data_IF_703633456455
#
_entry.id   IF_703633456455
#
_cell.length_a   1.000
_cell.length_b   1.000
_cell.length_c   1.000
_cell.angle_alpha   90.00
_cell.angle_beta   90.00
_cell.angle_gamma   90.00
#
_symmetry.space_group_name_H-M   'P 1'
#
loop_
_entity.id
_entity.type
_entity.pdbx_description
1 polymer ?
#
# COMPACT_ATOMS: atom_id res chain seq x y z
N UNK A 1 -32.68 4.30 -1.18
CA UNK A 1 -31.70 3.15 -0.94
C UNK A 1 -30.30 4.16 -0.21
N UNK A 2 -29.92 3.76 1.22
CA UNK A 2 -29.02 4.68 1.57
C UNK A 2 -28.09 3.45 0.98
N UNK A 3 -26.91 5.01 1.23
CA UNK A 3 -25.18 4.24 0.09
C UNK A 3 -24.85 3.04 0.90
N UNK A 4 -23.80 2.36 0.45
CA UNK A 4 -23.73 0.95 1.25
C UNK A 4 -21.88 1.60 2.40
N UNK A 5 -22.60 0.94 3.33
CA UNK A 5 -20.94 1.85 4.73
C UNK A 5 -20.08 1.36 4.36
N UNK A 6 -19.31 2.42 4.77
CA UNK A 6 -17.78 2.11 4.50
C UNK A 6 -17.49 0.57 4.49
N UNK A 7 -16.67 0.17 3.89
CA UNK A 7 -15.67 -0.92 3.36
C UNK A 7 -14.81 -0.92 4.78
N UNK A 8 -14.43 -2.14 5.52
CA UNK A 8 -13.03 -2.07 6.34
C UNK A 8 -12.56 -3.60 5.75
N UNK A 9 -11.55 -3.60 5.54
CA UNK A 9 -10.25 -4.54 4.97
C UNK A 9 -8.99 -4.59 5.37
N UNK A 10 -8.61 -5.39 6.14
CA UNK A 10 -7.14 -5.71 6.86
C UNK A 10 -6.04 -7.06 5.98
N UNK A 11 -5.32 -6.59 5.44
CA UNK A 11 -4.28 -7.44 4.93
C UNK A 11 -3.67 -7.34 5.37
N UNK A 12 -3.26 -8.94 5.81
CA UNK A 12 -1.50 -9.45 6.40
C UNK A 12 -0.65 -9.88 5.64
N UNK A 13 0.19 -9.15 5.70
CA UNK A 13 1.15 -9.66 4.60
C UNK A 13 2.71 -9.73 5.59
N UNK A 14 3.14 -11.06 5.61
CA UNK A 14 4.26 -11.81 6.18
C UNK A 14 5.38 -11.72 5.46
N UNK A 15 6.57 -10.69 5.40
CA UNK A 15 7.68 -10.49 4.88
C UNK A 15 8.88 -11.73 4.90
N UNK A 16 9.77 -12.35 3.92
CA UNK A 16 10.91 -12.88 4.64
C UNK A 16 12.54 -12.32 4.65
N UNK A 17 13.07 -12.68 5.83
CA UNK A 17 14.46 -12.28 5.86
C UNK A 17 14.55 -10.54 5.44
N UNK A 18 13.59 -9.62 5.73
CA UNK A 18 13.33 -8.28 5.77
C UNK A 18 13.67 -7.84 7.64
N UNK A 19 14.54 -7.22 7.76
CA UNK A 19 13.87 -6.34 9.49
C UNK A 19 13.64 -4.97 9.08
N UNK A 20 13.17 -4.21 9.96
CA UNK A 20 12.48 -3.14 10.01
C UNK A 20 12.85 -2.09 8.96
N UNK A 21 14.42 -1.76 8.96
CA UNK A 21 15.16 -0.90 8.38
C UNK A 21 15.12 -1.38 6.91
N UNK A 22 15.37 -2.43 6.28
CA UNK A 22 15.27 -3.10 5.35
C UNK A 22 13.76 -2.94 4.37
N UNK A 23 12.68 -3.03 5.34
CA UNK A 23 11.04 -2.71 4.61
C UNK A 23 11.74 -0.72 4.10
N UNK A 24 11.92 0.30 5.29
CA UNK A 24 12.27 1.61 5.02
C UNK A 24 12.66 1.70 3.68
N UNK A 25 13.83 1.53 3.51
CA UNK A 25 14.61 1.17 2.16
C UNK A 25 14.02 0.47 1.14
N UNK A 26 13.34 -0.58 1.34
CA UNK A 26 12.46 -1.08 0.09
C UNK A 26 11.23 -0.58 -0.24
N UNK A 27 10.63 0.18 0.95
CA UNK A 27 9.29 1.07 0.43
C UNK A 27 9.90 2.32 -0.20
N UNK A 28 10.80 2.82 0.03
CA UNK A 28 11.26 4.23 -0.65
C UNK A 28 11.46 3.47 -1.90
N UNK A 29 12.36 2.98 -2.17
CA UNK A 29 12.51 2.20 -3.46
C UNK A 29 11.42 1.56 -4.46
N UNK A 30 10.32 1.00 -3.74
CA UNK A 30 9.36 0.47 -4.62
C UNK A 30 8.54 1.92 -4.86
N UNK A 31 8.27 2.59 -3.97
CA UNK A 31 7.79 4.06 -3.94
C UNK A 31 8.30 4.80 -5.09
N UNK A 32 9.56 5.21 -5.23
CA UNK A 32 10.16 5.82 -6.42
C UNK A 32 10.12 5.18 -8.02
N UNK A 33 9.99 3.86 -7.63
CA UNK A 33 10.10 2.86 -8.67
C UNK A 33 8.62 2.99 -9.36
N UNK A 34 7.96 2.36 -8.50
CA UNK A 34 6.27 2.60 -9.16
C UNK A 34 5.69 3.81 -9.94
N UNK A 35 6.31 5.16 -9.26
CA UNK A 35 5.92 6.42 -9.69
C UNK A 35 6.37 7.06 -11.01
N UNK A 36 7.84 6.47 -11.02
CA UNK A 36 8.56 6.39 -12.44
C UNK A 36 7.80 5.81 -13.67
N UNK A 37 7.50 4.18 -13.31
CA UNK A 37 6.60 3.61 -14.61
C UNK A 37 5.31 3.79 -14.22
N UNK A 38 4.51 4.61 -13.41
CA UNK A 38 3.08 4.89 -13.61
C UNK A 38 3.33 6.55 -14.41
N UNK A 39 4.06 7.27 -14.14
CA UNK A 39 4.47 8.65 -14.74
C UNK A 39 4.92 8.42 -16.45
N UNK A 40 4.39 8.98 -17.41
CA UNK A 40 4.14 9.28 -19.33
C UNK A 40 3.03 10.17 -19.26
N UNK A 41 3.20 11.03 -20.39
CA UNK A 41 2.36 11.65 -21.40
C UNK A 41 1.25 12.88 -20.53
N UNK A 42 1.89 13.67 -19.46
CA UNK A 42 0.79 14.08 -18.28
C UNK A 42 0.33 13.30 -17.65
N UNK A 43 0.14 12.17 -17.60
CA UNK A 43 -0.36 11.59 -16.57
C UNK A 43 0.30 10.44 -15.39
N UNK A 44 0.41 9.95 -14.12
CA UNK A 44 1.16 9.72 -13.21
C UNK A 44 1.14 10.45 -11.91
N UNK A 45 2.14 10.47 -11.11
CA UNK A 45 2.50 10.45 -9.68
C UNK A 45 3.02 12.26 -9.62
N UNK A 46 1.96 13.09 -9.68
CA UNK A 46 2.65 14.60 -8.92
C UNK A 46 2.82 14.66 -7.38
N UNK A 47 4.12 15.38 -7.36
CA UNK A 47 4.59 15.68 -6.16
C UNK A 47 4.30 16.91 -5.30
N UNK A 48 3.07 17.47 -4.82
CA UNK A 48 2.84 18.85 -4.65
C UNK A 48 3.76 19.29 -3.10
N UNK A 49 3.90 18.45 -2.04
CA UNK A 49 4.90 18.39 -1.02
C UNK A 49 5.26 17.07 -0.70
N UNK A 50 6.72 17.55 -0.18
CA UNK A 50 7.43 16.35 0.38
C UNK A 50 8.54 16.92 1.34
N UNK A 51 8.00 16.97 2.54
CA UNK A 51 8.75 17.92 3.85
C UNK A 51 8.50 16.93 5.18
N UNK A 52 9.34 17.13 5.97
CA UNK A 52 9.33 16.98 7.27
C UNK A 52 8.46 17.99 8.05
N UNK A 53 7.58 16.94 9.15
CA UNK A 53 6.49 17.95 9.56
C UNK A 53 6.32 17.12 10.90
N UNK A 54 5.85 17.82 12.08
CA UNK A 54 5.25 17.11 13.15
C UNK A 54 3.71 17.26 12.94
N UNK A 55 2.77 16.32 13.36
CA UNK A 55 1.97 15.63 13.89
C UNK A 55 1.13 16.37 14.63
N UNK A 56 0.06 16.05 14.37
CA UNK A 56 -0.82 16.53 15.77
C UNK A 56 -0.58 16.14 16.80
N UNK A 57 -0.13 14.71 17.11
CA UNK A 57 -0.46 14.07 18.33
C UNK A 57 1.84 14.43 18.55
N UNK A 58 1.94 15.34 18.01
CA UNK A 58 3.78 15.33 18.37
C UNK A 58 4.45 14.86 17.61
N UNK A 59 4.16 14.03 17.20
CA UNK A 59 5.37 12.94 16.26
C UNK A 59 5.83 13.50 14.93
N UNK A 60 6.89 13.45 14.79
CA UNK A 60 8.04 13.98 13.64
C UNK A 60 7.51 12.88 12.73
N UNK A 61 7.25 13.20 11.46
CA UNK A 61 6.59 12.43 10.13
C UNK A 61 7.46 13.43 9.06
N UNK A 62 7.24 12.59 7.99
CA UNK A 62 7.17 12.57 6.63
C UNK A 62 6.22 12.65 5.95
N UNK A 63 5.90 14.07 5.51
CA UNK A 63 4.38 14.84 5.10
C UNK A 63 5.19 14.48 3.74
N UNK A 64 3.92 13.87 2.79
CA UNK A 64 3.74 13.96 1.15
C UNK A 64 2.61 14.94 1.03
N UNK A 65 1.92 15.26 0.08
CA UNK A 65 0.72 15.04 -0.76
C UNK A 65 1.42 15.07 -2.30
N UNK A 66 0.22 14.32 -2.58
CA UNK A 66 0.38 13.72 -4.15
C UNK A 66 -0.43 13.99 -4.72
N UNK A 67 -1.07 14.48 -6.02
CA UNK A 67 -1.47 13.86 -7.22
C UNK A 67 -1.56 13.21 -8.14
N UNK A 68 -2.16 12.09 -8.32
CA UNK A 68 -2.27 11.03 -8.83
C UNK A 68 -3.53 11.12 -10.30
N UNK A 69 -2.70 11.58 -11.71
CA UNK A 69 -3.49 11.43 -12.61
C UNK A 69 -3.82 9.94 -13.72
N UNK A 70 -5.36 10.13 -13.39
CA UNK A 70 -5.66 8.19 -13.65
C UNK A 70 -6.69 8.35 -15.09
N UNK A 71 -6.65 9.40 -15.60
CA UNK A 71 -6.89 9.21 -16.82
C UNK A 71 -7.05 8.07 -17.82
N UNK A 72 -6.06 7.70 -18.09
CA UNK A 72 -5.72 6.36 -18.72
C UNK A 72 -5.34 4.91 -18.00
N UNK A 73 -5.51 5.25 -17.03
CA UNK A 73 -5.35 4.14 -15.94
C UNK A 73 -6.99 3.49 -15.13
N UNK A 74 -7.75 4.42 -15.52
CA UNK A 74 -9.36 3.87 -15.50
C UNK A 74 -10.05 3.07 -16.68
N UNK A 75 -10.78 2.17 -16.55
CA UNK A 75 -11.66 1.64 -18.12
C UNK A 75 -12.46 2.64 -18.87
N UNK A 76 -12.11 2.56 -20.30
CA UNK A 76 -12.64 3.56 -21.26
C UNK A 76 -13.92 4.03 -20.89
N UNK A 77 -15.08 3.35 -20.28
CA UNK A 77 -16.20 3.81 -19.62
C UNK A 77 -16.17 5.09 -18.58
N UNK A 78 -15.76 4.44 -17.90
CA UNK A 78 -15.41 5.60 -16.87
C UNK A 78 -14.94 6.89 -17.01
N UNK A 79 -13.60 6.91 -17.67
CA UNK A 79 -13.26 7.80 -18.41
C UNK A 79 -14.25 8.86 -19.26
N UNK A 80 -15.02 8.27 -20.43
CA UNK A 80 -15.54 9.30 -20.95
C UNK A 80 -17.10 9.99 -19.85
N UNK A 81 -17.16 8.89 -19.23
CA UNK A 81 -18.27 9.52 -18.08
C UNK A 81 -17.59 10.84 -17.34
N UNK A 82 -16.56 10.53 -16.94
CA UNK A 82 -15.64 11.17 -15.73
C UNK A 82 -15.65 12.55 -15.92
N UNK A 83 -16.42 13.94 -15.43
CA UNK A 83 -16.01 14.92 -15.39
C UNK A 83 -14.70 15.34 -15.32
N UNK A 84 -14.49 16.59 -15.72
CA UNK A 84 -13.27 17.27 -15.42
C UNK A 84 -12.50 17.46 -13.64
N UNK A 85 -11.43 16.49 -13.72
CA UNK A 85 -10.81 16.79 -12.36
C UNK A 85 -11.65 15.54 -11.41
N UNK A 86 -12.56 14.90 -12.26
CA UNK A 86 -12.93 13.30 -11.53
C UNK A 86 -11.59 12.12 -11.45
N UNK A 87 -10.68 12.74 -12.19
CA UNK A 87 -9.80 11.43 -11.93
C UNK A 87 -8.15 11.72 -11.60
N UNK A 88 -8.74 12.83 -10.87
CA UNK A 88 -7.41 13.41 -10.24
C UNK A 88 -7.77 13.14 -8.68
N UNK A 89 -6.71 12.09 -7.96
CA UNK A 89 -6.89 11.59 -6.85
C UNK A 89 -5.42 12.36 -5.91
N UNK A 90 -6.06 13.03 -4.87
CA UNK A 90 -4.78 13.62 -4.14
C UNK A 90 -4.76 12.50 -2.72
N UNK A 91 -3.74 11.73 -2.74
CA UNK A 91 -2.92 10.91 -2.22
C UNK A 91 -2.17 12.32 -0.82
N UNK A 92 -2.50 11.96 0.29
CA UNK A 92 -1.86 12.56 1.57
C UNK A 92 -1.15 11.65 2.34
N UNK A 93 0.17 11.50 2.82
CA UNK A 93 0.74 10.39 3.08
C UNK A 93 0.90 11.28 4.40
N UNK A 94 1.18 10.48 5.72
CA UNK A 94 2.00 11.03 6.81
C UNK A 94 2.54 9.67 7.45
N UNK A 95 3.66 9.26 7.18
CA UNK A 95 4.77 8.60 7.21
C UNK A 95 5.37 9.10 8.87
N UNK A 96 5.35 8.23 9.54
CA UNK A 96 5.65 7.81 10.81
C UNK A 96 6.65 6.17 11.30
N UNK A 97 7.13 6.13 10.20
CA UNK A 97 8.03 4.65 9.73
C UNK A 97 7.99 4.02 11.49
N UNK A 98 7.42 3.42 11.74
CA UNK A 98 6.81 1.79 11.47
C UNK A 98 5.51 2.14 10.97
N UNK A 99 4.84 3.31 11.35
CA UNK A 99 3.12 3.67 11.51
C UNK A 99 3.17 4.37 9.90
N UNK A 100 2.10 4.39 8.97
CA UNK A 100 1.79 4.83 8.01
C UNK A 100 0.74 5.13 7.64
N UNK A 101 0.04 6.15 7.42
CA UNK A 101 -0.96 6.61 7.20
C UNK A 101 -1.22 7.84 5.97
N UNK A 102 -2.17 7.11 4.75
CA UNK A 102 -2.73 7.44 3.55
C UNK A 102 -3.86 7.64 3.55
N UNK A 103 -4.54 9.00 3.25
CA UNK A 103 -5.54 9.65 3.26
C UNK A 103 -5.93 9.57 1.02
N UNK A 104 -6.62 8.95 0.59
CA UNK A 104 -7.00 9.32 -0.79
C UNK A 104 -8.39 9.82 -0.94
N UNK A 105 -8.30 11.17 -1.71
CA UNK A 105 -9.66 11.88 -1.70
C UNK A 105 -9.72 12.56 -2.94
N UNK A 106 -10.82 12.70 -3.65
CA UNK A 106 -10.85 13.77 -4.59
C UNK A 106 -11.87 15.04 -4.12
N UNK A 107 -11.19 15.43 -4.06
CA UNK A 107 -11.88 16.86 -3.74
C UNK A 107 -12.65 17.82 -4.47
N UNK A 108 -11.78 17.80 -5.92
CA UNK A 108 -12.60 18.66 -6.80
C UNK A 108 -13.95 18.28 -7.46
N UNK A 109 -14.25 17.06 -7.38
CA UNK A 109 -15.38 16.17 -8.47
C UNK A 109 -16.01 15.35 -7.06
N UNK A 110 -15.64 14.43 -6.40
CA UNK A 110 -16.96 13.69 -5.41
C UNK A 110 -16.82 14.10 -4.04
N UNK A 111 -15.85 15.14 -3.47
CA UNK A 111 -15.69 15.57 -2.28
C UNK A 111 -15.96 14.43 -1.02
N UNK A 112 -16.90 14.87 -0.14
CA UNK A 112 -17.35 13.83 0.56
C UNK A 112 -17.59 12.49 0.54
N UNK A 113 -18.11 12.55 -1.08
CA UNK A 113 -18.36 11.22 -1.52
C UNK A 113 -17.54 10.10 -1.85
N UNK A 114 -16.16 10.46 -1.39
CA UNK A 114 -15.17 9.26 -2.30
C UNK A 114 -13.85 9.46 -1.10
N UNK A 115 -14.04 8.48 0.00
CA UNK A 115 -12.34 8.54 0.49
C UNK A 115 -12.08 7.40 1.14
N UNK A 116 -10.77 7.21 1.34
CA UNK A 116 -9.79 6.04 0.82
C UNK A 116 -8.91 6.17 2.12
N UNK A 117 -8.76 5.40 3.30
CA UNK A 117 -8.17 5.53 4.47
C UNK A 117 -7.29 4.10 4.46
N UNK A 118 -5.98 4.52 4.35
CA UNK A 118 -4.94 3.19 4.61
C UNK A 118 -4.08 3.66 5.47
N UNK A 119 -3.95 2.38 6.19
CA UNK A 119 -3.11 2.27 7.77
C UNK A 119 -2.07 1.19 7.16
N UNK A 120 -1.09 1.55 7.75
CA UNK A 120 0.07 0.19 7.37
C UNK A 120 0.85 0.22 8.43
N UNK A 121 1.29 -0.67 9.16
CA UNK A 121 1.98 -0.96 10.22
C UNK A 121 2.74 -2.20 9.97
N UNK A 122 3.94 -1.60 10.28
CA UNK A 122 5.18 -2.79 9.92
C UNK A 122 5.86 -3.44 11.25
N UNK A 123 5.61 -4.87 12.00
CA UNK A 123 6.25 -4.92 12.62
C UNK A 123 7.43 -6.52 12.27
N UNK A 124 8.28 -6.00 13.58
CA UNK A 124 9.07 -7.08 13.60
C UNK A 124 8.93 -8.07 13.94
N UNK A 125 9.62 -9.12 13.65
CA UNK A 125 9.97 -10.72 14.08
C UNK A 125 8.01 -11.34 14.52
N UNK A 126 7.18 -10.54 13.55
CA UNK A 126 5.85 -11.05 13.39
C UNK A 126 5.45 -12.09 12.43
N UNK A 127 4.41 -13.13 12.49
CA UNK A 127 3.81 -13.74 11.59
C UNK A 127 2.84 -13.09 11.13
N UNK A 128 2.48 -11.99 11.20
CA UNK A 128 1.01 -11.54 11.20
C UNK A 128 -0.02 -11.81 12.00
N UNK A 129 0.00 -12.20 12.75
CA UNK A 129 -1.17 -13.38 14.02
C UNK A 129 -1.66 -12.76 14.91
N UNK A 130 -1.04 -10.95 14.90
CA UNK A 130 -1.74 -10.17 15.87
C UNK A 130 -3.15 -9.77 15.74
N UNK A 131 -3.94 -10.16 16.97
CA UNK A 131 -5.27 -9.29 16.18
C UNK A 131 -5.30 -7.71 16.73
N UNK A 132 -6.32 -7.18 16.07
CA UNK A 132 -6.39 -5.58 16.35
C UNK A 132 -5.33 -4.53 16.73
N UNK A 133 -4.24 -4.87 15.60
CA UNK A 133 -2.93 -4.34 15.56
C UNK A 133 -3.33 -2.51 15.78
N UNK A 134 -4.81 -2.52 14.30
CA UNK A 134 -4.73 -0.57 14.59
C UNK A 134 -5.49 -0.10 15.66
N UNK A 135 -6.15 -0.93 16.67
CA UNK A 135 -6.86 -0.50 17.93
C UNK A 135 -8.43 -0.22 17.56
N UNK A 136 -9.19 -1.06 16.68
CA UNK A 136 -10.08 -0.40 16.06
C UNK A 136 -11.34 -0.70 17.22
N UNK A 137 -11.83 0.01 17.47
CA UNK A 137 -13.20 0.23 17.80
C UNK A 137 -14.41 -1.74 17.56
N UNK A 138 -14.99 -2.32 18.34
CA UNK A 138 -15.49 -3.57 18.62
C UNK A 138 -16.45 -3.21 17.00
N UNK A 139 -17.24 -2.19 16.91
CA UNK A 139 -18.03 -2.18 15.84
C UNK A 139 -17.33 -2.35 14.46
N UNK A 140 -16.45 -1.61 13.90
CA UNK A 140 -15.88 -1.48 12.99
C UNK A 140 -14.66 -3.11 12.89
N UNK A 141 -14.45 -3.23 14.28
CA UNK A 141 -13.46 -5.14 14.15
C UNK A 141 -14.28 -5.89 13.63
N UNK A 142 -15.80 -5.86 13.99
CA UNK A 142 -16.58 -6.85 13.63
C UNK A 142 -17.07 -6.53 12.53
N UNK A 143 -17.23 -5.50 11.70
CA UNK A 143 -17.21 -5.12 9.72
C UNK A 143 -16.37 -5.91 9.42
N UNK A 144 -14.67 -6.01 10.10
CA UNK A 144 -13.16 -5.59 9.21
C UNK A 144 -13.55 -7.49 8.49
N UNK A 145 -13.16 -7.36 7.68
CA UNK A 145 -12.68 -8.96 6.56
C UNK A 145 -11.20 -8.66 6.87
N UNK A 146 -10.86 -9.93 7.13
CA UNK A 146 -9.26 -9.94 7.28
C UNK A 146 -8.71 -11.10 6.27
N UNK A 147 -7.86 -10.41 5.02
CA UNK A 147 -7.07 -10.99 4.18
C UNK A 147 -5.71 -11.52 4.30
N UNK A 148 -5.43 -12.71 4.24
CA UNK A 148 -3.72 -13.20 4.72
C UNK A 148 -3.46 -13.32 3.02
N UNK A 149 -2.39 -12.62 2.74
CA UNK A 149 -1.55 -12.48 1.52
C UNK A 149 -0.18 -13.30 1.80
N UNK A 150 -0.55 -14.30 0.76
CA UNK A 150 0.74 -15.24 0.52
C UNK A 150 1.90 -14.97 -0.74
N UNK A 151 2.84 -14.25 -0.58
CA UNK A 151 3.65 -13.76 -1.92
C UNK A 151 4.10 -14.83 -2.77
N UNK A 152 3.49 -16.44 -1.76
CA UNK A 152 4.56 -17.75 -2.58
C UNK A 152 3.08 -18.24 -3.12
N UNK A 153 2.29 -18.41 -2.69
CA UNK A 153 1.25 -19.37 -2.95
C UNK A 153 0.37 -19.05 -3.59
N UNK A 154 -0.16 -17.47 -3.40
CA UNK A 154 -1.07 -16.81 -3.66
C UNK A 154 -1.25 -16.76 -5.12
N UNK A 155 -2.48 -16.86 -6.42
CA UNK A 155 -2.56 -16.74 -7.51
C UNK A 155 -2.26 -15.50 -7.84
N UNK A 156 -1.28 -15.23 -9.27
CA UNK A 156 -1.25 -13.58 -9.84
C UNK A 156 -1.91 -13.89 -11.44
N UNK A 157 -2.60 -12.76 -11.50
CA UNK A 157 -2.88 -13.29 -12.64
C UNK A 157 -1.70 -13.22 -13.90
N UNK A 158 -1.77 -13.44 -15.11
CA UNK A 158 -1.11 -13.97 -16.06
C UNK A 158 -0.59 -12.29 -16.42
N UNK A 159 -1.37 -11.21 -16.71
CA UNK A 159 -1.48 -10.36 -16.73
C UNK A 159 -0.05 -9.38 -15.86
N UNK A 160 -0.20 -9.70 -14.77
CA UNK A 160 0.36 -8.99 -13.78
C UNK A 160 1.63 -9.87 -13.36
N UNK A 161 1.80 -10.77 -13.82
CA UNK A 161 2.89 -11.56 -13.63
C UNK A 161 4.11 -11.60 -14.18
N UNK A 162 5.36 -11.22 -13.73
CA UNK A 162 6.45 -11.19 -14.30
C UNK A 162 7.95 -12.13 -13.60
N UNK A 163 8.45 -12.83 -14.32
CA UNK A 163 9.39 -13.64 -13.62
C UNK A 163 10.42 -13.08 -12.77
N UNK A 164 11.10 -11.49 -13.32
CA UNK A 164 11.78 -10.88 -12.61
C UNK A 164 11.45 -10.37 -10.90
N UNK A 165 10.45 -10.30 -10.43
CA UNK A 165 9.45 -9.95 -9.42
C UNK A 165 8.90 -11.46 -8.75
N UNK A 166 8.96 -12.61 -9.11
CA UNK A 166 8.97 -13.78 -8.62
C UNK A 166 9.81 -14.64 -7.92
N UNK A 167 9.09 -14.69 -6.29
CA UNK A 167 9.85 -14.82 -5.51
C UNK A 167 10.39 -16.27 -5.13
N UNK A 168 9.69 -17.17 -6.22
CA UNK A 168 10.18 -18.36 -6.56
C UNK A 168 11.22 -19.15 -7.37
N UNK A 169 11.71 -18.04 -7.88
CA UNK A 169 12.41 -17.96 -8.90
C UNK A 169 13.77 -16.90 -7.96
N UNK A 170 13.77 -15.71 -7.89
CA UNK A 170 14.47 -14.80 -7.03
C UNK A 170 15.62 -15.48 -6.01
N UNK A 171 16.69 -14.88 -6.00
CA UNK A 171 17.50 -15.28 -5.85
C UNK A 171 18.99 -14.27 -5.34
N UNK A 172 19.31 -13.63 -3.94
CA UNK A 172 19.43 -12.72 -3.81
C UNK A 172 21.09 -12.93 -3.26
N UNK A 173 22.21 -13.77 -4.10
CA UNK A 173 23.44 -14.11 -3.82
C UNK A 173 23.97 -13.31 -2.75
N UNK A 174 24.37 -12.33 -2.78
CA UNK A 174 24.94 -11.79 -2.06
C UNK A 174 24.81 -11.66 -0.42
N UNK A 175 23.87 -12.29 -0.08
CA UNK A 175 22.99 -12.36 1.39
C UNK A 175 22.62 -13.52 1.32
N UNK A 176 22.47 -14.41 0.21
CA UNK A 176 22.30 -16.39 0.36
C UNK A 176 20.35 -16.15 0.50
N UNK A 177 19.66 -14.96 0.46
CA UNK A 177 18.12 -15.14 0.37
C UNK A 177 17.50 -15.42 -0.63
N UNK A 178 16.24 -16.40 -0.93
CA UNK A 178 15.79 -16.81 -1.89
C UNK A 178 16.28 -18.46 -2.35
N UNK A 179 15.78 -18.84 -3.22
CA UNK A 179 14.67 -18.10 -3.80
C UNK A 179 13.59 -19.45 -2.61
N UNK A 180 11.93 -18.41 -2.46
CA UNK A 180 11.32 -19.13 -1.83
C UNK A 180 10.49 -20.28 -2.00
N UNK A 181 10.48 -21.29 -1.08
CA UNK A 181 9.90 -22.20 -1.36
C UNK A 181 8.29 -22.33 -0.91
N UNK A 182 7.31 -23.57 -1.24
CA UNK A 182 6.41 -23.32 -0.82
C UNK A 182 5.40 -23.02 0.79
N UNK A 183 6.85 -24.19 1.74
CA UNK A 183 6.65 -24.16 2.69
C UNK A 183 7.58 -22.62 3.93
N UNK A 184 7.87 -21.88 2.51
CA UNK A 184 8.68 -20.58 3.37
C UNK A 184 8.40 -20.07 4.42
N UNK A 185 7.14 -20.12 4.75
CA UNK A 185 6.69 -19.09 6.17
C UNK A 185 6.55 -20.18 7.45
N UNK A 186 7.28 -21.53 7.13
CA UNK A 186 8.29 -22.55 8.51
C UNK A 186 9.08 -22.45 8.47
N UNK A 187 9.80 -21.76 7.48
CA UNK A 187 11.35 -21.64 7.30
C UNK A 187 11.79 -20.60 7.63
N UNK A 188 11.14 -19.23 7.53
CA UNK A 188 11.37 -17.75 7.98
C UNK A 188 12.09 -18.47 9.63
N UNK A 189 12.98 -18.56 10.03
CA UNK A 189 13.71 -18.10 11.36
C UNK A 189 13.78 -16.59 11.81
N UNK A 190 13.05 -16.89 13.13
CA UNK A 190 13.98 -15.64 13.68
C UNK A 190 15.29 -15.27 13.38
N UNK A 191 16.00 -14.64 13.26
CA UNK A 191 16.98 -13.57 13.14
C UNK A 191 16.91 -12.74 14.61
#
# INVERSE_FOLDING_TARGET
>A
MAAPGPLYTEFRIVLPYVSLDEIQIGLLYTLCKTSLAETGGAEGVEIIVNEPRTTDTGEECQYYHKILHLASKVPRVIRMLAPKGALEIHDITTDTYPKIRTAYTNPDYMKDGFHVDVQKIFKDNDKATEENVFNLDDEKRAKTLTIKIDIVNDQVSQTDYSEDTDPIKFRLEKISRGPLTADWKVNVSRH
#
